data_IF_450570559466
#
_entry.id   IF_450570559466
#
_cell.length_a   1.000
_cell.length_b   1.000
_cell.length_c   1.000
_cell.angle_alpha   90.00
_cell.angle_beta   90.00
_cell.angle_gamma   90.00
#
_symmetry.space_group_name_H-M   'P 1'
#
loop_
_entity.id
_entity.type
_entity.pdbx_description
1 polymer ?
#
# COMPACT_ATOMS: atom_id res chain seq x y z
N UNK A 1 -46.55 -32.09 -17.82
CA UNK A 1 -45.29 -32.15 -18.68
C UNK A 1 -45.25 -29.92 -18.12
N UNK A 2 -45.11 -29.40 -17.00
CA UNK A 2 -44.84 -28.47 -16.85
C UNK A 2 -44.24 -28.25 -15.40
N UNK A 3 -42.91 -27.96 -15.54
CA UNK A 3 -41.90 -27.01 -13.95
C UNK A 3 -40.54 -27.87 -14.18
N UNK A 4 -40.34 -27.78 -15.03
CA UNK A 4 -38.44 -28.01 -14.35
C UNK A 4 -37.54 -26.89 -14.95
N UNK A 5 -37.99 -25.88 -15.28
CA UNK A 5 -37.12 -24.72 -15.93
C UNK A 5 -36.63 -23.52 -14.80
N UNK A 6 -37.41 -23.29 -13.66
CA UNK A 6 -37.81 -22.84 -12.64
C UNK A 6 -36.36 -22.58 -11.56
N UNK A 7 -36.11 -23.97 -11.72
CA UNK A 7 -35.32 -24.53 -10.75
C UNK A 7 -33.60 -24.63 -10.88
N UNK A 8 -33.57 -24.28 -12.05
CA UNK A 8 -32.22 -24.17 -13.37
C UNK A 8 -31.48 -22.71 -12.56
N UNK A 9 -32.37 -21.89 -13.28
CA UNK A 9 -32.22 -20.14 -13.47
C UNK A 9 -32.18 -19.77 -11.79
N UNK A 10 -32.86 -20.17 -11.03
CA UNK A 10 -32.68 -19.65 -9.47
C UNK A 10 -31.34 -20.27 -8.92
N UNK A 11 -30.50 -21.62 -9.43
CA UNK A 11 -29.26 -21.63 -9.09
C UNK A 11 -28.38 -20.69 -9.62
N UNK A 12 -28.49 -20.78 -11.07
CA UNK A 12 -27.58 -19.48 -11.75
C UNK A 12 -27.81 -18.35 -11.22
N UNK A 13 -28.64 -17.90 -10.66
CA UNK A 13 -28.38 -16.60 -9.98
C UNK A 13 -27.98 -16.52 -8.70
N UNK A 14 -27.60 -18.02 -8.03
CA UNK A 14 -26.93 -18.03 -7.20
C UNK A 14 -25.45 -18.45 -7.15
N UNK A 15 -24.73 -18.27 -8.31
CA UNK A 15 -23.32 -18.78 -8.61
C UNK A 15 -22.78 -17.58 -8.66
N UNK A 16 -21.79 -17.87 -7.75
CA UNK A 16 -20.29 -16.75 -7.40
C UNK A 16 -19.96 -16.90 -9.05
N UNK A 17 -19.83 -15.26 -9.03
CA UNK A 17 -19.01 -14.45 -10.29
C UNK A 17 -17.22 -14.64 -10.39
N UNK A 18 -16.79 -14.66 -11.25
CA UNK A 18 -15.17 -14.90 -11.62
C UNK A 18 -14.83 -13.70 -11.20
N UNK A 19 -13.89 -13.30 -10.57
CA UNK A 19 -12.92 -12.45 -10.72
C UNK A 19 -11.88 -11.69 -11.69
N UNK A 20 -12.47 -10.65 -12.14
CA UNK A 20 -11.44 -10.19 -13.16
C UNK A 20 -10.22 -9.48 -12.71
N UNK A 21 -9.34 -9.96 -13.25
CA UNK A 21 -7.50 -9.15 -12.77
C UNK A 21 -7.72 -7.47 -12.27
N UNK A 22 -9.07 -6.72 -12.54
CA UNK A 22 -9.29 -5.65 -12.01
C UNK A 22 -9.71 -5.77 -11.30
N UNK A 23 -10.09 -6.74 -10.09
CA UNK A 23 -10.53 -6.45 -9.07
C UNK A 23 -9.52 -6.76 -7.85
N UNK A 24 -8.68 -8.04 -8.41
CA UNK A 24 -7.47 -8.26 -7.50
C UNK A 24 -6.75 -7.30 -7.31
N UNK A 25 -6.10 -7.57 -5.60
CA UNK A 25 -4.88 -6.47 -5.05
C UNK A 25 -3.89 -6.36 -5.63
N UNK A 26 -2.87 -7.39 -6.58
CA UNK A 26 -1.68 -7.35 -6.84
C UNK A 26 -1.14 -7.34 -5.66
N UNK A 27 -0.95 -7.84 -4.50
CA UNK A 27 0.11 -7.74 -3.80
C UNK A 27 0.09 -9.36 -3.17
N UNK A 28 -0.33 -10.27 -4.16
CA UNK A 28 -0.06 -11.93 -3.82
C UNK A 28 -0.62 -12.32 -2.51
N UNK A 29 -1.41 -11.48 -1.27
CA UNK A 29 -2.09 -11.81 -0.36
C UNK A 29 -2.69 -13.23 -0.39
N UNK A 30 -2.99 -14.17 0.20
CA UNK A 30 -3.39 -15.79 0.65
C UNK A 30 -4.27 -15.53 1.58
N UNK A 31 -5.48 -15.61 1.95
CA UNK A 31 -6.49 -16.42 0.71
C UNK A 31 -6.35 -14.82 -0.37
N UNK A 32 -5.97 -15.46 -1.65
CA UNK A 32 -6.66 -14.50 -2.93
C UNK A 32 -7.89 -14.03 -3.24
N UNK A 33 -8.39 -12.98 -3.53
CA UNK A 33 -9.68 -12.95 -4.16
C UNK A 33 -10.37 -14.26 -5.13
N UNK A 34 -9.39 -14.92 -5.51
CA UNK A 34 -9.29 -16.01 -6.99
C UNK A 34 -9.65 -17.24 -5.64
N UNK A 35 -8.71 -17.63 -4.40
CA UNK A 35 -8.97 -18.65 -3.79
C UNK A 35 -10.27 -18.46 -2.96
N UNK A 36 -10.66 -17.41 -2.70
CA UNK A 36 -11.73 -17.04 -2.34
C UNK A 36 -12.92 -17.43 -3.06
N UNK A 37 -13.15 -17.30 -4.48
CA UNK A 37 -13.80 -17.51 -5.84
C UNK A 37 -13.60 -18.91 -5.55
N UNK A 38 -12.93 -19.78 -5.88
CA UNK A 38 -12.73 -21.21 -5.71
C UNK A 38 -13.47 -22.26 -4.99
N UNK A 39 -13.20 -21.11 -3.58
CA UNK A 39 -14.01 -22.13 -2.06
C UNK A 39 -15.52 -21.66 -2.11
N UNK A 40 -15.94 -20.43 -2.69
CA UNK A 40 -17.19 -20.32 -2.95
C UNK A 40 -17.77 -20.79 -4.27
N UNK A 41 -17.27 -21.22 -5.04
CA UNK A 41 -18.13 -22.00 -6.40
C UNK A 41 -17.83 -23.46 -6.06
N UNK A 42 -16.80 -23.63 -5.08
CA UNK A 42 -17.10 -25.49 -4.72
C UNK A 42 -18.17 -25.47 -3.87
N UNK A 43 -18.23 -24.78 -2.75
CA UNK A 43 -19.55 -24.48 -1.81
C UNK A 43 -21.09 -24.48 -3.01
N UNK A 44 -20.78 -23.99 -3.55
CA UNK A 44 -21.68 -23.31 -4.50
C UNK A 44 -22.30 -25.00 -5.37
N UNK A 45 -21.37 -25.49 -5.75
CA UNK A 45 -21.29 -26.84 -6.45
C UNK A 45 -21.96 -27.92 -5.57
N UNK A 46 -21.52 -27.88 -4.28
CA UNK A 46 -21.85 -28.83 -3.30
C UNK A 46 -23.54 -28.70 -2.44
N UNK A 47 -24.12 -27.84 -2.85
CA UNK A 47 -25.68 -27.21 -2.38
C UNK A 47 -25.93 -26.73 -3.45
N UNK A 48 -25.78 -27.19 -4.85
CA UNK A 48 -26.67 -27.45 -5.70
C UNK A 48 -26.46 -28.85 -5.98
N UNK A 49 -25.66 -29.83 -5.84
CA UNK A 49 -25.36 -31.17 -6.06
C UNK A 49 -26.49 -32.14 -4.69
N UNK A 50 -26.76 -31.07 -3.84
CA UNK A 50 -27.78 -31.11 -2.42
C UNK A 50 -29.16 -30.78 -2.63
N UNK A 51 -29.35 -29.55 -3.75
CA UNK A 51 -30.47 -29.15 -3.61
C UNK A 51 -30.98 -28.61 -2.63
N UNK A 52 -30.00 -27.91 -1.22
CA UNK A 52 -30.01 -27.14 -0.23
C UNK A 52 -29.37 -25.95 -0.19
N UNK A 53 -29.92 -24.91 -0.32
CA UNK A 53 -29.54 -23.40 -0.12
C UNK A 53 -29.38 -23.16 0.87
N UNK A 54 -29.57 -23.98 1.93
CA UNK A 54 -28.81 -23.69 3.10
C UNK A 54 -27.88 -23.52 3.46
N UNK A 55 -26.66 -24.31 2.65
CA UNK A 55 -25.46 -24.76 2.53
C UNK A 55 -24.78 -23.29 2.12
N UNK A 56 -25.37 -22.51 1.49
CA UNK A 56 -24.72 -21.11 1.17
C UNK A 56 -25.19 -20.09 1.94
N UNK A 57 -25.69 -20.01 2.79
CA UNK A 57 -26.17 -19.17 4.26
C UNK A 57 -25.14 -19.49 5.44
N UNK A 58 -24.05 -20.70 5.03
CA UNK A 58 -22.83 -20.57 5.86
C UNK A 58 -22.08 -19.23 6.14
N UNK A 59 -22.64 -18.75 7.07
CA UNK A 59 -21.68 -16.97 7.48
C UNK A 59 -20.52 -16.70 7.28
N UNK A 60 -20.64 -15.75 5.91
CA UNK A 60 -19.49 -15.00 6.29
C UNK A 60 -19.56 -14.01 7.93
N UNK A 61 -18.72 -15.08 8.34
CA UNK A 61 -18.76 -14.84 9.95
C UNK A 61 -17.62 -13.03 9.76
N UNK A 62 -18.26 -12.35 9.96
CA UNK A 62 -17.76 -11.04 10.06
C UNK A 62 -17.37 -11.07 11.75
N UNK A 63 -16.26 -11.17 11.80
CA UNK A 63 -15.46 -11.28 12.92
C UNK A 63 -15.94 -10.54 13.76
N UNK A 64 -16.68 -10.32 15.30
CA UNK A 64 -17.03 -9.03 15.78
C UNK A 64 -15.63 -8.87 16.47
N UNK A 65 -14.49 -9.67 16.00
CA UNK A 65 -13.12 -9.61 17.04
C UNK A 65 -12.47 -8.20 15.64
N UNK A 66 -12.17 -7.35 16.77
CA UNK A 66 -11.57 -5.74 16.67
C UNK A 66 -10.09 -5.95 16.23
N UNK A 67 -9.55 -7.23 15.84
CA UNK A 67 -8.37 -7.56 15.30
C UNK A 67 -8.06 -7.78 14.00
N UNK A 68 -7.18 -7.17 13.35
CA UNK A 68 -6.47 -7.42 11.85
C UNK A 68 -7.06 -8.97 11.31
N UNK A 69 -7.74 -9.42 10.68
CA UNK A 69 -7.18 -11.07 9.85
C UNK A 69 -7.02 -11.20 8.56
N UNK A 70 -6.13 -12.16 8.39
CA UNK A 70 -6.06 -12.59 7.01
C UNK A 70 -6.97 -13.26 6.27
N UNK A 71 -7.65 -13.98 7.20
CA UNK A 71 -8.85 -14.81 5.94
C UNK A 71 -10.17 -13.96 6.05
N UNK A 72 -10.25 -13.17 7.00
CA UNK A 72 -11.61 -12.06 7.41
C UNK A 72 -11.40 -10.95 7.28
N UNK A 73 -12.32 -10.06 6.51
CA UNK A 73 -12.75 -8.45 6.51
C UNK A 73 -13.02 -8.31 8.10
N UNK A 74 -12.55 -6.89 8.90
CA UNK A 74 -12.59 -6.42 9.68
C UNK A 74 -12.83 -5.17 9.11
N UNK A 75 -13.91 -4.42 10.15
CA UNK A 75 -14.45 -3.30 10.23
C UNK A 75 -13.69 -2.70 10.89
N UNK A 76 -13.37 -1.29 9.94
CA UNK A 76 -13.04 0.52 10.84
C UNK A 76 -13.86 1.35 10.59
N UNK A 77 -13.76 2.50 11.27
CA UNK A 77 -14.82 3.48 10.99
C UNK A 77 -13.92 4.54 10.75
N UNK A 78 -13.72 5.43 9.65
CA UNK A 78 -12.96 6.96 9.49
C UNK A 78 -13.26 7.52 10.40
N UNK A 79 -12.08 8.38 11.20
CA UNK A 79 -12.11 9.51 12.61
C UNK A 79 -11.92 10.49 11.55
N UNK A 80 -11.16 10.86 10.40
CA UNK A 80 -10.82 12.26 9.88
C UNK A 80 -10.53 11.53 8.52
N UNK A 81 -10.28 12.45 7.77
CA UNK A 81 -9.89 12.60 6.45
C UNK A 81 -8.80 13.91 6.04
N UNK A 82 -7.57 14.23 5.39
CA UNK A 82 -6.94 14.92 5.41
C UNK A 82 -6.58 15.02 3.63
N UNK A 83 -7.30 15.92 3.16
CA UNK A 83 -6.13 16.09 1.14
C UNK A 83 -5.30 17.07 1.27
N UNK A 84 -4.24 16.00 0.71
CA UNK A 84 -2.90 16.15 0.38
C UNK A 84 -2.51 17.03 -0.53
N UNK A 85 -3.12 16.57 -1.65
CA UNK A 85 -2.92 16.95 -3.19
C UNK A 85 -4.68 17.27 -3.69
N UNK A 86 -4.81 17.49 -5.13
CA UNK A 86 -5.78 17.62 -5.54
C UNK A 86 -6.27 15.94 -5.36
N UNK A 87 -5.70 15.16 -5.96
CA UNK A 87 -6.16 13.96 -5.91
C UNK A 87 -5.71 12.58 -4.76
N UNK A 88 -5.07 12.99 -3.74
CA UNK A 88 -4.32 11.98 -2.77
C UNK A 88 -4.94 12.60 -1.27
N UNK A 89 -5.11 11.63 -0.31
CA UNK A 89 -5.64 11.79 0.78
C UNK A 89 -5.02 10.94 1.83
N UNK A 90 -4.83 11.77 2.84
CA UNK A 90 -4.61 10.66 4.05
C UNK A 90 -5.77 10.31 4.97
N UNK A 91 -6.69 9.09 5.07
CA UNK A 91 -7.45 8.17 6.21
C UNK A 91 -6.84 8.04 6.97
N UNK A 92 -7.74 8.70 8.22
CA UNK A 92 -7.64 8.15 9.82
C UNK A 92 -8.37 6.99 9.64
N UNK A 93 -8.41 5.62 10.54
CA UNK A 93 -9.12 4.65 10.96
C UNK A 93 -9.17 4.60 12.47
N UNK A 94 -10.18 4.43 13.10
CA UNK A 94 -10.54 4.12 14.36
C UNK A 94 -9.86 2.65 14.80
N UNK A 95 -9.27 3.20 15.72
CA UNK A 95 -9.23 1.09 16.50
C UNK A 95 -9.36 1.05 18.07
N UNK A 96 -10.10 0.09 18.23
CA UNK A 96 -10.92 -0.20 19.61
C UNK A 96 -10.13 0.13 20.44
N UNK A 97 -10.73 0.74 21.75
CA UNK A 97 -9.98 1.70 22.93
C UNK A 97 -8.34 2.13 22.47
N UNK A 98 -7.27 1.19 23.32
CA UNK A 98 -5.96 1.37 22.83
C UNK A 98 -4.94 0.44 21.98
N UNK A 99 -6.14 0.13 21.31
CA UNK A 99 -5.08 -1.20 20.44
C UNK A 99 -4.68 -0.77 19.03
N UNK A 100 -3.15 -1.53 19.10
CA UNK A 100 -2.67 -1.27 17.92
C UNK A 100 -2.44 -2.26 16.81
N UNK A 101 -2.67 -1.83 15.36
CA UNK A 101 -2.65 -2.81 14.15
C UNK A 101 -1.60 -3.72 14.12
N UNK A 102 -0.56 -3.61 15.51
CA UNK A 102 0.70 -4.81 15.49
C UNK A 102 1.40 -5.37 13.84
N UNK A 103 1.43 -4.50 13.19
CA UNK A 103 1.96 -4.78 11.59
C UNK A 103 3.37 -4.59 12.09
N UNK A 104 4.24 -5.88 11.31
CA UNK A 104 5.49 -5.59 11.71
C UNK A 104 6.39 -4.43 10.05
N UNK A 105 7.28 -4.28 10.01
CA UNK A 105 7.65 -3.57 9.45
C UNK A 105 7.26 -3.79 7.76
N UNK A 106 7.11 -2.69 6.44
CA UNK A 106 6.59 -3.55 5.38
C UNK A 106 5.70 -4.06 5.27
N UNK A 107 5.05 -4.68 6.16
CA UNK A 107 3.67 -5.17 6.35
C UNK A 107 2.05 -3.82 4.92
N UNK A 108 1.51 -4.64 4.73
CA UNK A 108 0.24 -4.37 4.01
C UNK A 108 -0.84 -4.50 4.49
N UNK A 109 -2.31 -4.24 4.42
CA UNK A 109 -3.43 -4.86 4.26
C UNK A 109 -4.03 -4.37 3.45
N UNK A 110 -5.25 -5.06 3.34
CA UNK A 110 -5.87 -5.11 2.12
C UNK A 110 -7.55 -4.43 2.48
N UNK A 111 -7.40 -3.67 0.95
CA UNK A 111 -8.93 -2.67 1.27
C UNK A 111 -10.18 -3.51 0.77
N UNK A 112 -11.17 -3.85 1.30
CA UNK A 112 -12.17 -4.16 0.42
C UNK A 112 -13.32 -2.98 -0.50
N UNK A 113 -13.55 -2.90 -1.62
CA UNK A 113 -14.20 -2.09 -1.79
C UNK A 113 -15.77 -2.39 -2.47
N UNK A 114 -16.68 -2.12 -2.63
CA UNK A 114 -17.81 -2.43 -3.52
C UNK A 114 -18.19 -1.83 -4.64
N UNK A 115 -18.02 -1.75 -5.90
CA UNK A 115 -18.64 -0.85 -7.03
C UNK A 115 -19.46 -1.48 -7.81
N UNK A 116 -21.16 -1.12 -8.24
CA UNK A 116 -21.85 -1.67 -8.98
C UNK A 116 -22.06 -3.11 -8.85
N UNK A 117 -22.25 -3.61 -7.15
CA UNK A 117 -22.45 -4.88 -7.02
C UNK A 117 -20.81 -5.80 -7.18
N UNK A 118 -19.85 -5.17 -7.87
CA UNK A 118 -18.63 -5.92 -7.45
C UNK A 118 -17.62 -5.79 -6.66
N UNK A 119 -16.89 -6.77 -6.21
CA UNK A 119 -16.06 -6.61 -4.80
C UNK A 119 -14.81 -6.15 -5.63
N UNK A 120 -14.21 -5.24 -5.44
CA UNK A 120 -12.93 -4.92 -5.63
C UNK A 120 -11.60 -4.71 -4.45
N UNK A 121 -10.65 -5.20 -4.55
CA UNK A 121 -9.61 -5.55 -3.43
C UNK A 121 -8.72 -4.52 -3.64
N UNK A 122 -7.66 -3.77 -2.85
CA UNK A 122 -6.30 -3.31 -3.48
C UNK A 122 -5.66 -3.32 -1.89
N UNK A 123 -4.41 -3.36 -2.10
CA UNK A 123 -3.21 -3.23 -1.18
C UNK A 123 -2.77 -1.92 -0.74
N UNK A 124 -2.52 -1.63 0.66
CA UNK A 124 -2.35 -0.14 1.15
C UNK A 124 -1.47 -0.42 2.22
N UNK A 125 -0.03 0.39 2.67
CA UNK A 125 0.63 0.20 3.50
C UNK A 125 0.20 1.39 4.71
N UNK A 126 -0.46 0.94 5.56
CA UNK A 126 -0.47 1.96 6.84
C UNK A 126 1.05 2.86 6.62
N UNK A 127 0.81 4.27 6.92
CA UNK A 127 1.70 5.46 7.36
C UNK A 127 1.85 5.47 8.98
N UNK A 128 1.07 5.19 9.60
CA UNK A 128 1.41 5.09 10.99
C UNK A 128 2.56 4.15 11.42
N UNK A 129 3.03 4.44 12.58
CA UNK A 129 3.78 3.69 13.03
C UNK A 129 2.96 2.23 13.48
N UNK A 130 3.19 0.79 13.86
CA UNK A 130 2.62 -0.39 13.58
C UNK A 130 2.36 -0.51 15.50
N UNK A 131 3.10 0.65 16.25
CA UNK A 131 2.56 0.58 18.08
C UNK A 131 1.51 2.08 17.61
N UNK A 132 1.04 2.57 16.57
CA UNK A 132 0.15 3.82 16.97
C UNK A 132 -0.94 3.12 17.54
N UNK A 133 -1.38 3.63 19.04
CA UNK A 133 -2.54 3.18 19.64
C UNK A 133 -3.85 4.58 19.55
N UNK A 134 -5.21 3.77 19.31
CA UNK A 134 -6.14 4.20 18.73
C UNK A 134 -6.54 4.12 17.30
N UNK A 135 -5.60 4.08 16.76
CA UNK A 135 -5.73 4.25 14.80
C UNK A 135 -5.05 3.68 14.37
N UNK A 136 -5.13 3.97 12.69
CA UNK A 136 -4.15 3.60 11.88
C UNK A 136 -4.66 4.66 10.65
N UNK A 137 -3.48 4.79 10.07
CA UNK A 137 -3.67 6.09 8.58
C UNK A 137 -2.90 5.47 7.47
N UNK A 138 -3.21 5.86 6.31
CA UNK A 138 -3.13 5.39 4.73
C UNK A 138 -3.34 6.14 3.60
N UNK A 139 -2.29 6.55 3.50
CA UNK A 139 -2.45 7.36 2.17
C UNK A 139 -3.17 6.52 0.81
N UNK A 140 -4.27 7.37 0.13
CA UNK A 140 -5.17 7.00 -1.06
C UNK A 140 -4.63 8.02 -2.21
N UNK A 141 -4.32 7.20 -3.13
CA UNK A 141 -4.38 8.32 -4.48
C UNK A 141 -5.46 7.99 -5.33
N UNK A 142 -7.03 8.89 -5.51
CA UNK A 142 -7.80 8.59 -6.65
C UNK A 142 -7.71 9.08 -8.08
N UNK A 143 -7.91 7.88 -8.78
CA UNK A 143 -7.64 7.61 -9.89
C UNK A 143 -8.89 8.16 -10.88
N UNK A 144 -9.13 8.97 -12.33
CA UNK A 144 -10.64 9.32 -12.43
C UNK A 144 -11.19 8.07 -12.71
N UNK A 145 -10.44 7.17 -13.32
CA UNK A 145 -10.93 5.54 -13.65
C UNK A 145 -10.74 4.54 -13.46
N UNK A 146 -10.51 4.78 -12.19
CA UNK A 146 -10.25 3.47 -10.97
C UNK A 146 -11.03 3.33 -10.33
N UNK A 147 -11.45 1.48 -10.56
CA UNK A 147 -12.72 1.28 -9.52
C UNK A 147 -12.53 1.20 -7.90
N UNK A 148 -11.28 1.07 -7.57
CA UNK A 148 -11.48 1.44 -5.86
C UNK A 148 -11.34 2.96 -5.87
N UNK A 149 -10.87 3.63 -6.52
CA UNK A 149 -11.42 5.40 -6.51
C UNK A 149 -12.61 5.89 -6.48
N UNK A 150 -13.51 5.25 -7.32
CA UNK A 150 -14.66 5.69 -7.44
C UNK A 150 -15.96 5.24 -6.04
N UNK A 151 -14.92 3.72 -5.49
CA UNK A 151 -15.77 3.63 -4.36
C UNK A 151 -15.31 4.57 -3.27
N UNK A 152 -13.80 4.91 -2.73
CA UNK A 152 -13.06 5.87 -2.02
C UNK A 152 -14.00 6.74 -2.23
N UNK A 153 -14.09 7.57 -3.44
CA UNK A 153 -14.82 8.68 -3.61
C UNK A 153 -16.19 9.11 -2.99
N UNK A 154 -16.63 8.20 -2.62
CA UNK A 154 -17.82 7.72 -1.82
C UNK A 154 -18.02 7.67 -0.03
N UNK A 155 -16.38 7.82 0.47
CA UNK A 155 -16.33 7.59 1.62
C UNK A 155 -16.40 9.07 2.64
N UNK A 156 -17.25 9.14 3.81
CA UNK A 156 -17.32 10.15 4.62
C UNK A 156 -16.59 9.63 6.31
N UNK A 157 -16.86 10.54 6.95
CA UNK A 157 -15.70 10.86 8.58
C UNK A 157 -17.38 9.93 8.63
N UNK A 158 -16.63 8.93 9.21
CA UNK A 158 -18.01 7.93 10.53
C UNK A 158 -18.30 6.75 9.73
N UNK A 159 -18.17 6.62 8.03
CA UNK A 159 -18.45 5.28 7.38
C UNK A 159 -17.45 3.90 7.75
N UNK A 160 -17.54 3.32 7.79
CA UNK A 160 -17.10 1.62 8.03
C UNK A 160 -16.72 1.15 6.59
N UNK A 161 -15.39 1.29 6.60
CA UNK A 161 -14.64 0.66 6.02
C UNK A 161 -14.52 -1.11 6.06
N UNK A 162 -14.10 -2.15 5.47
CA UNK A 162 -13.38 -3.33 5.90
C UNK A 162 -11.86 -3.52 5.20
N UNK A 163 -11.44 -4.07 6.02
CA UNK A 163 -10.26 -4.39 5.94
C UNK A 163 -9.50 -5.47 6.30
N UNK A 164 -8.69 -6.55 5.55
CA UNK A 164 -7.88 -7.77 6.27
C UNK A 164 -6.41 -7.66 6.01
N UNK A 165 -5.91 -8.36 6.75
CA UNK A 165 -4.20 -8.55 6.82
C UNK A 165 -3.65 -9.02 8.21
N UNK A 166 -2.23 -8.86 9.00
CA UNK A 166 -1.24 -8.54 7.81
C UNK A 166 -1.02 -9.25 6.49
N UNK A 167 -0.31 -8.44 5.77
CA UNK A 167 0.44 -9.93 4.73
C UNK A 167 1.60 -9.22 4.54
N UNK A 168 2.74 -9.42 3.68
CA UNK A 168 3.67 -9.01 2.79
C UNK A 168 5.14 -8.95 4.25
N UNK A 169 6.19 -7.90 4.32
CA UNK A 169 6.60 -7.39 5.23
C UNK A 169 8.16 -7.76 4.48
N UNK A 170 9.36 -6.77 5.28
CA UNK A 170 10.27 -6.51 4.81
C UNK A 170 10.80 -7.33 6.32
N UNK A 171 11.98 -7.84 5.92
CA UNK A 171 12.53 -8.84 7.86
C UNK A 171 13.54 -7.42 8.06
N UNK A 172 12.96 -6.28 8.66
CA UNK A 172 14.06 -5.21 8.50
C UNK A 172 14.92 -5.47 10.80
N UNK A 173 15.88 -5.57 10.36
CA UNK A 173 17.04 -5.91 11.51
C UNK A 173 18.09 -4.62 11.93
N UNK A 174 17.67 -3.72 12.75
CA UNK A 174 18.56 -2.68 12.88
C UNK A 174 19.62 -2.94 12.53
N UNK A 175 21.12 -1.91 11.90
CA UNK A 175 22.16 -2.27 11.57
C UNK A 175 22.73 -3.25 11.01
N UNK A 176 21.41 -4.38 10.06
CA UNK A 176 21.81 -5.17 9.39
C UNK A 176 22.62 -4.79 8.08
N UNK A 177 21.93 -3.44 7.63
CA UNK A 177 22.30 -2.89 6.28
C UNK A 177 23.29 -1.56 7.10
N UNK A 178 24.41 -1.35 6.25
CA UNK A 178 25.04 -0.38 6.38
C UNK A 178 24.42 0.94 6.04
N UNK A 179 23.39 0.92 4.82
CA UNK A 179 22.49 2.16 4.50
C UNK A 179 21.64 1.71 3.43
N UNK A 180 20.11 1.97 3.85
CA UNK A 180 19.41 1.51 3.00
C UNK A 180 19.15 2.91 1.57
N UNK A 181 18.34 2.67 0.78
CA UNK A 181 18.71 3.55 -0.45
C UNK A 181 17.49 3.31 -0.73
N UNK A 182 15.92 3.85 -0.55
CA UNK A 182 14.94 4.02 -0.61
C UNK A 182 14.16 4.60 -1.83
N UNK A 183 14.10 3.92 -3.68
CA UNK A 183 13.32 4.78 -3.98
C UNK A 183 11.76 4.72 -3.92
N UNK A 184 11.23 5.71 -3.97
CA UNK A 184 9.84 6.05 -3.75
C UNK A 184 9.19 6.54 -4.95
N UNK A 185 8.13 6.16 -5.45
CA UNK A 185 7.53 6.95 -6.28
C UNK A 185 6.08 7.31 -5.61
N UNK A 186 5.35 8.33 -5.66
CA UNK A 186 3.98 9.14 -5.41
C UNK A 186 3.55 8.42 -3.89
N UNK A 187 2.41 7.73 -3.88
CA UNK A 187 2.13 6.57 -2.63
C UNK A 187 2.99 5.55 -2.25
N UNK A 188 3.57 5.56 -3.67
CA UNK A 188 4.74 4.27 -2.56
C UNK A 188 5.76 4.98 -1.84
N UNK A 189 5.50 5.85 -1.01
CA UNK A 189 6.17 6.70 0.04
C UNK A 189 6.02 5.61 1.28
N UNK A 190 4.56 5.25 1.14
CA UNK A 190 3.98 4.87 2.36
C UNK A 190 4.76 3.48 3.22
N UNK A 191 5.36 2.42 2.24
CA UNK A 191 6.10 1.20 2.66
C UNK A 191 7.51 2.07 3.77
N UNK A 192 7.80 2.74 3.13
CA UNK A 192 9.19 3.58 3.66
C UNK A 192 9.45 4.25 4.84
N UNK A 193 7.87 4.88 5.35
CA UNK A 193 7.93 5.83 6.14
C UNK A 193 8.16 4.75 7.77
N UNK A 194 7.34 4.09 7.51
CA UNK A 194 7.31 3.00 9.23
C UNK A 194 8.61 2.58 9.34
N UNK A 195 9.50 2.52 7.98
CA UNK A 195 11.15 1.75 8.17
C UNK A 195 11.88 2.70 9.29
N UNK A 196 11.47 3.59 7.94
CA UNK A 196 12.09 5.12 8.31
C UNK A 196 12.29 5.88 10.06
N UNK A 197 10.74 5.85 9.83
CA UNK A 197 10.54 6.09 11.93
C UNK A 197 11.03 5.23 12.52
N UNK A 198 11.00 3.78 12.28
CA UNK A 198 11.61 2.89 13.21
C UNK A 198 13.18 3.06 13.30
N UNK A 199 14.06 3.58 12.57
CA UNK A 199 15.28 3.70 12.43
C UNK A 199 15.60 5.13 12.91
N UNK A 200 14.80 5.97 12.68
CA UNK A 200 15.14 7.04 13.45
C UNK A 200 14.47 7.22 14.79
N UNK A 201 13.65 6.05 15.65
CA UNK A 201 13.00 6.17 16.93
C UNK A 201 14.09 5.52 17.79
N UNK A 202 14.77 4.43 17.11
CA UNK A 202 15.86 3.70 17.89
C UNK A 202 17.42 4.12 17.70
N UNK A 203 17.88 5.17 19.06
CA UNK A 203 19.58 5.32 19.20
C UNK A 203 20.40 4.49 18.71
N UNK A 204 19.97 3.45 19.13
CA UNK A 204 20.58 2.06 18.94
C UNK A 204 21.23 1.70 17.17
N UNK A 205 20.16 2.57 16.41
CA UNK A 205 20.45 1.96 15.03
C UNK A 205 21.18 2.93 14.20
N UNK A 206 22.25 2.69 13.74
CA UNK A 206 22.92 3.51 13.14
C UNK A 206 23.15 3.36 11.51
N UNK A 207 21.78 2.71 11.10
CA UNK A 207 21.44 2.38 9.21
C UNK A 207 21.74 4.05 9.15
N UNK A 208 21.93 4.08 7.83
CA UNK A 208 21.99 5.16 7.06
C UNK A 208 20.90 5.46 5.67
N UNK A 209 19.96 5.80 5.78
CA UNK A 209 18.73 6.12 4.81
C UNK A 209 19.46 7.69 3.83
N UNK A 210 19.10 7.09 2.62
CA UNK A 210 18.55 7.76 1.45
C UNK A 210 17.68 7.51 1.49
N UNK A 211 16.22 8.47 1.10
CA UNK A 211 15.26 8.67 0.48
C UNK A 211 15.19 9.19 -0.98
N UNK A 212 14.46 8.53 -1.46
CA UNK A 212 14.72 9.29 -3.13
C UNK A 212 13.09 9.35 -3.76
N UNK A 213 12.57 10.51 -3.44
CA UNK A 213 10.94 10.61 -3.27
C UNK A 213 10.81 11.27 -5.01
N UNK A 214 10.32 10.27 -5.92
CA UNK A 214 9.43 11.10 -6.91
C UNK A 214 8.01 11.42 -7.22
N UNK A 215 8.05 12.47 -7.12
CA UNK A 215 6.80 13.65 -7.61
C UNK A 215 6.85 14.37 -9.04
N UNK A 216 5.65 14.31 -9.53
CA UNK A 216 5.15 14.98 -10.70
C UNK A 216 6.32 17.02 -10.07
N UNK A 217 5.27 17.44 -9.37
CA UNK A 217 6.21 18.76 -8.92
C UNK A 217 5.82 18.95 -7.33
N UNK A 218 6.71 19.92 -7.12
CA UNK A 218 6.93 20.43 -5.84
C UNK A 218 5.70 20.21 -4.41
N UNK A 219 4.03 20.69 -5.40
CA UNK A 219 3.36 21.06 -4.68
C UNK A 219 2.46 19.48 -4.60
N UNK A 220 3.34 18.25 -5.38
CA UNK A 220 2.32 16.80 -5.30
C UNK A 220 3.38 16.19 -4.07
N UNK A 221 4.20 16.83 -3.41
CA UNK A 221 5.28 16.26 -2.45
C UNK A 221 4.01 15.92 -1.16
N UNK A 222 4.11 14.75 -0.79
CA UNK A 222 2.86 14.11 0.32
C UNK A 222 4.07 14.46 1.66
N UNK A 223 3.37 14.55 2.40
CA UNK A 223 3.99 14.82 3.83
C UNK A 223 4.80 15.67 4.19
N UNK A 224 5.55 16.77 3.48
CA UNK A 224 6.39 17.63 3.47
C UNK A 224 6.74 17.84 5.49
N UNK A 225 6.12 18.18 5.85
CA UNK A 225 6.53 18.42 7.57
C UNK A 225 7.28 17.40 8.06
N UNK A 226 6.39 16.14 7.97
CA UNK A 226 7.33 14.73 8.34
C UNK A 226 8.34 14.32 7.48
N UNK A 227 8.89 14.69 6.40
CA UNK A 227 9.65 14.10 6.07
C UNK A 227 10.70 15.41 6.05
N UNK A 228 10.44 16.46 6.08
CA UNK A 228 11.55 17.54 6.64
C UNK A 228 11.86 17.43 8.06
N UNK A 229 11.04 16.99 8.95
CA UNK A 229 11.16 16.46 10.58
C UNK A 229 12.64 15.04 10.40
N UNK A 230 12.19 14.45 9.41
CA UNK A 230 13.20 13.18 9.36
C UNK A 230 14.79 13.56 8.57
N UNK A 231 14.35 14.38 7.97
CA UNK A 231 15.69 15.02 7.30
C UNK A 231 16.69 15.88 8.22
N UNK A 232 16.25 15.82 9.65
CA UNK A 232 17.43 16.36 10.33
C UNK A 232 18.04 15.21 11.18
N UNK A 233 17.35 14.11 11.15
CA UNK A 233 18.67 13.04 11.84
C UNK A 233 19.67 12.92 11.36
N UNK A 234 21.14 12.57 11.80
CA UNK A 234 21.95 12.85 11.17
C UNK A 234 22.48 11.59 10.23
N UNK A 235 21.57 10.68 10.30
CA UNK A 235 21.35 9.08 9.45
C UNK A 235 20.73 9.43 8.12
N UNK A 236 19.79 10.18 8.39
CA UNK A 236 18.84 10.45 7.11
C UNK A 236 19.01 11.50 5.87
N UNK A 237 18.66 10.86 4.79
CA UNK A 237 19.14 12.21 3.63
C UNK A 237 17.66 12.03 2.66
N UNK A 238 17.08 12.43 2.29
CA UNK A 238 16.16 12.93 1.52
C UNK A 238 16.63 13.65 -0.01
N UNK A 239 16.44 13.23 -0.93
CA UNK A 239 15.96 13.65 -2.72
C UNK A 239 14.94 13.63 -2.79
N UNK A 240 14.85 14.45 -3.77
CA UNK A 240 13.48 15.20 -4.52
C UNK A 240 13.91 14.60 -6.16
N UNK A 241 12.86 14.26 -6.53
CA UNK A 241 13.19 14.30 -7.93
C UNK A 241 11.75 14.72 -8.59
N UNK A 242 11.40 15.71 -9.34
CA UNK A 242 10.38 15.80 -9.56
C UNK A 242 10.30 16.32 -11.25
N UNK A 243 9.40 15.33 -11.89
CA UNK A 243 9.86 14.95 -13.18
C UNK A 243 8.98 16.15 -14.49
N UNK A 244 8.16 16.99 -13.41
CA UNK A 244 7.10 18.33 -14.43
C UNK A 244 7.70 19.47 -13.67
N UNK A 245 8.23 19.74 -12.69
CA UNK A 245 9.14 21.15 -12.71
C UNK A 245 9.41 21.32 -13.35
N UNK A 246 10.04 22.74 -13.71
CA UNK A 246 10.09 23.60 -14.72
C UNK A 246 11.72 24.27 -14.50
N UNK A 247 11.77 24.81 -12.96
CA UNK A 247 12.72 25.44 -12.45
C UNK A 247 12.77 24.87 -11.13
N UNK A 248 14.22 24.97 -10.32
CA UNK A 248 14.54 25.02 -8.76
C UNK A 248 14.48 26.26 -8.51
N UNK A 249 14.72 27.50 -8.84
CA UNK A 249 14.21 28.95 -8.58
C UNK A 249 12.64 29.09 -8.28
N UNK A 250 11.99 28.20 -8.36
CA UNK A 250 10.58 29.02 -7.99
C UNK A 250 10.51 27.42 -6.70
N UNK A 251 11.08 27.08 -6.63
CA UNK A 251 11.55 25.75 -5.32
C UNK A 251 11.92 26.97 -3.75
N UNK A 252 11.43 26.43 -2.62
CA UNK A 252 11.78 26.80 -1.18
C UNK A 252 13.20 26.78 -0.96
N UNK A 253 14.25 27.81 -0.41
CA UNK A 253 15.59 27.63 -0.72
C UNK A 253 16.04 26.04 0.04
N UNK A 254 15.31 25.80 1.07
CA UNK A 254 15.70 24.62 1.86
C UNK A 254 15.42 23.20 0.67
N UNK A 255 14.73 23.15 -0.40
CA UNK A 255 14.60 22.11 -0.98
C UNK A 255 15.62 22.17 -2.42
N UNK A 256 16.10 23.32 -2.45
CA UNK A 256 16.93 23.64 -4.04
C UNK A 256 18.33 22.55 -3.72
N UNK A 257 18.97 22.49 -3.26
CA UNK A 257 20.28 21.58 -2.70
C UNK A 257 20.08 20.13 -2.83
N UNK A 258 18.75 19.63 -2.76
CA UNK A 258 18.64 18.11 -2.53
C UNK A 258 17.58 17.76 -3.49
N UNK A 259 16.78 18.67 -4.42
CA UNK A 259 15.98 18.01 -5.75
C UNK A 259 16.44 18.56 -7.13
N UNK A 260 15.67 17.62 -7.92
CA UNK A 260 16.48 17.52 -9.01
C UNK A 260 14.66 17.73 -9.80
N UNK A 261 14.97 18.20 -10.96
CA UNK A 261 13.72 18.59 -11.94
C UNK A 261 13.96 17.92 -13.20
N UNK A 262 14.14 16.78 -13.00
CA UNK A 262 14.35 15.75 -13.99
C UNK A 262 13.24 14.40 -13.67
N UNK A 263 12.98 13.20 -14.88
CA UNK A 263 12.54 11.85 -14.50
C UNK A 263 14.35 11.34 -13.79
N UNK A 264 14.01 10.35 -12.73
CA UNK A 264 14.77 9.47 -11.95
C UNK A 264 15.61 8.78 -13.68
N UNK A 265 16.89 9.06 -14.27
CA UNK A 265 17.44 7.81 -14.89
C UNK A 265 18.72 6.86 -14.85
N UNK A 266 19.34 6.25 -15.36
CA UNK A 266 20.20 5.48 -15.21
C UNK A 266 21.63 6.61 -14.85
N UNK A 267 21.45 7.53 -15.14
CA UNK A 267 23.03 8.13 -14.62
C UNK A 267 22.53 8.99 -13.72
N UNK A 268 21.25 9.59 -13.08
CA UNK A 268 20.84 10.34 -11.96
C UNK A 268 21.11 8.66 -10.86
N UNK A 269 20.83 7.57 -11.22
CA UNK A 269 20.40 6.59 -10.27
C UNK A 269 22.16 6.63 -9.96
N UNK A 270 22.90 6.39 -11.10
CA UNK A 270 24.84 6.24 -10.68
C UNK A 270 25.01 7.39 -9.77
N UNK A 271 24.81 8.49 -9.75
CA UNK A 271 24.96 9.91 -9.03
C UNK A 271 24.37 9.27 -7.66
N UNK A 272 23.24 8.81 -7.41
CA UNK A 272 23.14 8.91 -6.08
C UNK A 272 23.59 7.62 -5.30
N UNK A 273 23.81 6.99 -6.40
CA UNK A 273 24.79 5.24 -5.40
C UNK A 273 25.39 5.43 -5.02
N UNK A 274 26.82 6.27 -6.17
CA UNK A 274 27.82 6.93 -5.47
C UNK A 274 28.06 7.90 -4.29
N UNK A 275 27.13 8.69 -3.87
CA UNK A 275 26.79 9.75 -3.40
C UNK A 275 26.31 8.47 -1.59
N UNK A 276 25.88 7.50 -1.73
CA UNK A 276 25.72 6.61 -0.50
C UNK A 276 27.62 6.48 -0.19
N UNK A 277 27.04 6.61 1.64
CA UNK A 277 28.07 6.24 2.28
C UNK A 277 28.76 5.48 2.44
N UNK A 278 27.81 3.71 2.32
CA UNK A 278 28.30 2.33 2.41
C UNK A 278 27.15 2.05 1.34
N UNK A 279 27.81 0.61 0.24
CA UNK A 279 26.74 -0.29 -0.27
C UNK A 279 25.76 -0.36 -0.01
N UNK A 280 24.44 0.33 -0.32
CA UNK A 280 23.31 0.51 0.16
C UNK A 280 22.37 -0.51 -0.29
N UNK A 281 21.46 -1.41 0.64
CA UNK A 281 20.31 -2.29 0.32
C UNK A 281 19.06 -1.28 -0.34
N UNK A 282 18.91 -1.45 -1.41
CA UNK A 282 17.62 -0.87 -2.22
C UNK A 282 15.98 -1.45 -1.93
N UNK A 283 15.36 -0.54 -1.53
CA UNK A 283 14.24 -0.90 -1.26
C UNK A 283 13.11 -0.14 -2.41
N UNK A 284 12.33 -0.37 -3.08
CA UNK A 284 11.65 0.00 -4.25
C UNK A 284 10.23 0.07 -3.98
N UNK A 285 9.38 0.72 -4.60
CA UNK A 285 7.76 1.05 -4.42
C UNK A 285 7.36 1.92 -5.09
N UNK A 286 6.45 1.52 -6.22
CA UNK A 286 5.63 2.49 -6.96
C UNK A 286 4.49 1.77 -7.69
N UNK A 287 4.43 2.32 -8.91
CA UNK A 287 4.17 1.36 -10.16
C UNK A 287 4.79 0.63 -10.37
N UNK A 288 4.40 -0.13 -11.39
CA UNK A 288 4.94 -1.91 -12.13
C UNK A 288 5.63 -0.95 -13.51
N UNK A 289 5.71 -0.36 -13.65
CA UNK A 289 6.60 0.86 -14.52
C UNK A 289 7.95 1.32 -13.61
N UNK A 290 7.54 2.07 -12.92
CA UNK A 290 8.54 2.39 -11.92
C UNK A 290 9.00 1.41 -11.44
N UNK A 291 8.94 0.31 -10.89
CA UNK A 291 9.52 -0.56 -10.34
C UNK A 291 10.56 -1.41 -11.01
N UNK A 292 10.44 -1.50 -12.38
CA UNK A 292 10.84 -2.35 -13.73
C UNK A 292 12.15 -1.37 -14.04
N UNK A 293 11.84 0.17 -14.51
CA UNK A 293 12.86 1.02 -14.59
C UNK A 293 13.94 1.01 -13.50
N UNK A 294 13.36 1.12 -12.12
CA UNK A 294 14.24 1.22 -11.20
C UNK A 294 15.20 -0.24 -10.89
N UNK A 295 14.68 -1.26 -11.01
CA UNK A 295 15.44 -2.78 -11.29
C UNK A 295 16.17 -2.66 -12.20
N UNK A 296 15.73 -2.11 -13.65
CA UNK A 296 16.79 -1.76 -14.64
C UNK A 296 17.99 -1.17 -14.33
N UNK A 297 18.39 0.15 -13.95
CA UNK A 297 19.15 1.17 -13.52
C UNK A 297 19.95 0.77 -12.20
N UNK A 298 19.20 -0.04 -11.54
CA UNK A 298 20.03 -0.31 -10.17
C UNK A 298 20.74 -1.33 -10.98
N UNK A 299 20.63 -2.43 -11.84
CA UNK A 299 21.74 -3.40 -12.51
C UNK A 299 22.56 -3.09 -13.49
N UNK A 300 22.12 -1.99 -14.22
CA UNK A 300 23.55 -0.96 -14.91
C UNK A 300 23.88 -0.24 -14.15
N UNK A 301 23.77 0.14 -12.54
CA UNK A 301 24.83 0.35 -12.12
C UNK A 301 25.51 -0.80 -10.95
N UNK A 302 25.12 -1.64 -10.86
CA UNK A 302 26.06 -2.89 -10.79
C UNK A 302 25.50 -3.59 -9.13
N UNK A 303 24.11 -3.06 -8.90
CA UNK A 303 23.32 -3.43 -7.77
C UNK A 303 22.91 -4.65 -7.97
N UNK A 304 23.48 -5.89 -7.22
CA UNK A 304 23.01 -7.21 -7.39
C UNK A 304 21.36 -7.14 -7.21
N UNK A 305 20.41 -7.60 -7.52
CA UNK A 305 18.96 -8.36 -7.28
C UNK A 305 18.99 -9.17 -5.91
N UNK A 306 20.06 -9.57 -5.59
CA UNK A 306 19.90 -9.95 -3.73
C UNK A 306 20.21 -8.85 -3.20
N UNK A 307 20.57 -7.70 -3.62
CA UNK A 307 20.84 -6.35 -2.39
C UNK A 307 19.20 -5.48 -2.91
N UNK A 308 18.46 -6.48 -3.49
CA UNK A 308 16.92 -5.08 -3.84
C UNK A 308 15.76 -5.74 -3.15
N UNK A 309 15.03 -4.91 -2.60
CA UNK A 309 13.77 -5.23 -1.97
C UNK A 309 12.48 -4.86 -2.81
N UNK A 310 11.37 -5.23 -3.89
CA UNK A 310 10.51 -4.28 -4.20
C UNK A 310 9.00 -5.26 -3.39
N UNK A 311 8.49 -3.85 -2.86
CA UNK A 311 6.81 -3.88 -2.33
C UNK A 311 6.06 -4.35 -3.24
#
# INVERSE_FOLDING_TARGET
>A
LQTMSGNEDDWLALKPQEPSPSQCCGSGCKPCIYDVYEKELAQWERAKAKQDKSLLMEKKEQSSNSELNPDTFTAFSISSVEQLTEDTYQYRFELPGNSSLQLSLGQHIVLRGVVNGLEVQRAYTPISPGYAEGYFEVLVKCYEAGLMSQYIKTWKKGDTVFWRGPFGGFPYQPNKHGELLMLASGTGLAPMLPILQSITDDEEDETFVTLVGCFPTFDKIYLKPLLQDLARYWNVRIFYILSQETSLEKLPWSYRENTYTSRLNEDLMKTIINSCRRKPFVLICGSSAFNEDMSKYLKAAGIEENSCFVF
#
